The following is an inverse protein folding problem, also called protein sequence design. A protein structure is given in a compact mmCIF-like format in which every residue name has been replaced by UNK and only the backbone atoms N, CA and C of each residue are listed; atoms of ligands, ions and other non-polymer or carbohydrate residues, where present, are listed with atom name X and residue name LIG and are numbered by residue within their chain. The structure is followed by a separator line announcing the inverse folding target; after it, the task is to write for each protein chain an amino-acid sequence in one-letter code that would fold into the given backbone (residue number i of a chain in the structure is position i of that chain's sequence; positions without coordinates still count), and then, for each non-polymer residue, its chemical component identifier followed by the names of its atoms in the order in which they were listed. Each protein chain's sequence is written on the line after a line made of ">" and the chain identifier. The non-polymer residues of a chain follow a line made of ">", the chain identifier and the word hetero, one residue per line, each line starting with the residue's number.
data_IF_648652059544
#
_entry.id   IF_648652059544
#
_cell.length_a   1.000
_cell.length_b   1.000
_cell.length_c   1.000
_cell.angle_alpha   90.00
_cell.angle_beta   90.00
_cell.angle_gamma   90.00
#
_symmetry.space_group_name_H-M   'P 1'
#
loop_
_entity.id
_entity.type
_entity.pdbx_description
1 polymer ?
#
# COMPACT_ATOMS: atom_id res chain seq x y z
N UNK A 1 -19.78 7.03 12.11
CA UNK A 1 -18.93 6.02 11.77
C UNK A 1 -17.10 6.07 11.73
N UNK A 2 -16.41 5.47 11.89
CA UNK A 2 -15.04 5.93 11.77
C UNK A 2 -14.55 6.36 10.79
N UNK A 3 -12.98 7.32 10.99
CA UNK A 3 -13.09 7.63 9.65
C UNK A 3 -11.99 7.13 8.65
N UNK A 4 -11.79 6.50 7.46
CA UNK A 4 -11.36 5.87 7.22
C UNK A 4 -9.71 5.77 7.11
N UNK A 5 -8.98 5.33 7.85
CA UNK A 5 -7.69 6.31 7.61
C UNK A 5 -6.44 5.79 5.70
N UNK A 6 -6.12 6.85 5.77
CA UNK A 6 -5.30 7.12 4.16
C UNK A 6 -3.87 7.20 4.53
N UNK A 7 -2.86 6.04 3.98
CA UNK A 7 -1.78 6.02 3.76
C UNK A 7 -1.08 6.31 2.39
N UNK A 8 -0.55 7.42 2.43
CA UNK A 8 0.25 7.82 1.09
C UNK A 8 1.92 7.18 1.42
N UNK A 9 2.39 6.30 0.61
CA UNK A 9 3.55 5.44 0.63
C UNK A 9 5.10 6.11 -0.89
N UNK A 10 5.57 6.89 -0.52
CA UNK A 10 6.23 7.33 -1.75
C UNK A 10 7.85 6.99 -1.40
N UNK A 11 8.20 6.22 -3.00
CA UNK A 11 9.20 4.86 -3.16
C UNK A 11 8.91 3.75 -2.55
N UNK A 12 7.50 3.19 -2.43
CA UNK A 12 6.99 2.24 -1.60
C UNK A 12 6.78 0.49 -2.42
N UNK A 13 7.98 1.06 -3.84
CA UNK A 13 7.52 -0.40 -4.59
C UNK A 13 8.64 -1.05 -3.88
N UNK A 14 9.34 -1.18 -3.06
CA UNK A 14 10.83 -2.25 -2.69
C UNK A 14 11.20 -2.08 -1.24
N UNK A 15 11.72 -3.01 -0.62
CA UNK A 15 12.41 -2.78 0.24
C UNK A 15 11.94 -2.35 1.40
N UNK A 16 11.61 -1.18 2.70
CA UNK A 16 10.96 -0.46 3.61
C UNK A 16 10.20 0.17 3.76
N UNK A 17 9.99 0.52 2.25
CA UNK A 17 8.18 1.55 1.54
C UNK A 17 7.49 0.36 1.33
N UNK A 18 7.75 -0.32 0.81
CA UNK A 18 7.13 -2.17 0.37
C UNK A 18 6.40 -2.72 1.76
N UNK A 19 7.34 -3.20 2.44
CA UNK A 19 7.24 -3.62 3.72
C UNK A 19 6.72 -2.49 4.66
N UNK A 20 6.73 -1.22 4.99
CA UNK A 20 5.59 -0.67 5.21
C UNK A 20 4.02 -0.40 4.55
N UNK A 21 3.57 -0.30 3.15
CA UNK A 21 2.72 -0.37 2.99
C UNK A 21 2.24 -1.60 3.09
N UNK A 22 2.55 -3.16 3.23
CA UNK A 22 2.07 -4.23 3.73
C UNK A 22 1.17 -4.19 5.20
N UNK A 23 2.31 -3.63 5.87
CA UNK A 23 1.72 -3.56 7.05
C UNK A 23 0.73 -2.42 7.70
N UNK A 24 0.44 -1.58 6.78
CA UNK A 24 -0.54 -0.33 7.07
C UNK A 24 -1.59 -0.90 6.15
N UNK A 25 -1.75 -1.85 5.05
CA UNK A 25 -2.79 -2.57 4.86
C UNK A 25 -3.34 -3.31 5.70
N UNK A 26 -2.65 -3.82 6.53
CA UNK A 26 -3.02 -5.36 6.93
C UNK A 26 -3.81 -4.48 8.12
N UNK A 27 -3.30 -3.11 8.75
CA UNK A 27 -3.63 -2.44 9.93
C UNK A 27 -5.43 -1.81 9.81
N UNK A 28 -5.78 -1.85 8.21
CA UNK A 28 -6.93 -1.68 7.26
C UNK A 28 -6.68 -0.02 7.15
N UNK A 29 -5.72 0.61 6.51
CA UNK A 29 -5.41 1.84 5.96
C UNK A 29 -5.37 1.62 4.19
N UNK A 30 -6.50 2.31 3.90
CA UNK A 30 -6.23 2.95 2.23
C UNK A 30 -5.18 2.97 1.84
N UNK A 31 -4.50 2.53 1.12
CA UNK A 31 -2.89 2.48 0.58
C UNK A 31 -3.20 3.30 -0.85
N UNK A 32 -2.34 4.35 -1.50
CA UNK A 32 -1.45 4.41 -2.36
C UNK A 32 -0.11 4.59 -2.53
N UNK A 33 0.33 3.77 -3.57
CA UNK A 33 2.08 3.79 -3.49
C UNK A 33 2.75 4.40 -4.86
N UNK A 34 3.47 5.74 -4.73
CA UNK A 34 4.54 6.28 -5.49
C UNK A 34 5.54 5.45 -5.97
N UNK A 35 5.85 4.91 -7.10
CA UNK A 35 7.20 4.25 -7.09
C UNK A 35 7.52 4.48 -8.80
N UNK A 36 8.93 4.48 -9.51
CA UNK A 36 9.25 5.01 -10.44
C UNK A 36 9.44 3.70 -11.35
N UNK A 37 9.36 2.75 -10.64
CA UNK A 37 9.53 1.48 -11.47
C UNK A 37 8.57 0.13 -11.94
N UNK A 38 7.27 0.85 -11.91
CA UNK A 38 5.91 0.05 -12.20
C UNK A 38 5.94 -1.33 -10.19
N UNK A 39 6.84 -1.43 -9.89
CA UNK A 39 6.73 -2.44 -8.97
C UNK A 39 5.79 -1.70 -7.54
N UNK A 40 5.75 -0.59 -7.51
CA UNK A 40 4.48 0.21 -6.78
C UNK A 40 2.98 -0.58 -7.08
N UNK A 41 2.87 -0.29 -8.56
CA UNK A 41 1.39 -1.00 -9.18
C UNK A 41 1.23 -2.12 -8.72
N UNK A 42 2.54 -3.18 -8.77
CA UNK A 42 2.09 -4.36 -8.62
C UNK A 42 1.86 -4.92 -7.21
N UNK A 43 2.92 -4.35 -6.47
CA UNK A 43 2.24 -4.34 -5.10
C UNK A 43 1.17 -3.81 -4.67
N UNK A 44 0.52 -2.97 -4.97
CA UNK A 44 -1.10 -2.35 -4.85
C UNK A 44 -2.38 -3.78 -5.07
N UNK A 45 -1.90 -4.00 -6.77
CA UNK A 45 -2.47 -5.12 -6.82
C UNK A 45 -2.35 -6.12 -5.88
N UNK A 46 -1.44 -6.71 -4.61
CA UNK A 46 -1.83 -7.82 -4.24
C UNK A 46 -2.71 -7.71 -2.87
N UNK A 47 -2.85 -6.08 -2.95
CA UNK A 47 -3.74 -5.62 -1.71
C UNK A 47 -5.18 -5.58 -2.03
N UNK A 48 -5.47 -5.69 -3.63
CA UNK A 48 -7.18 -5.48 -3.89
C UNK A 48 -7.16 -6.92 -4.20
N UNK A 49 -6.63 -8.19 -3.75
CA UNK A 49 -7.33 -9.39 -3.83
C UNK A 49 -7.52 -9.57 -2.39
N UNK A 50 -7.33 -8.74 -1.28
CA UNK A 50 -7.33 -8.97 0.28
C UNK A 50 -8.70 -8.36 0.59
N UNK A 51 -9.31 -7.68 -0.36
CA UNK A 51 -10.50 -7.17 0.08
C UNK A 51 -11.97 -7.31 0.07
N UNK A 52 -12.23 -8.74 0.47
CA UNK A 52 -13.18 -9.76 0.39
C UNK A 52 -13.91 -9.78 1.92
#
# INVERSE_FOLDING_TARGET
>A
MAEEKVALIMGGGSGMGAAAARRLAQDGYRIAILSPSGKGEALARTFASMAE
#
